data_IF_808821834996
#
_entry.id   IF_808821834996
#
_cell.length_a   1.000
_cell.length_b   1.000
_cell.length_c   1.000
_cell.angle_alpha   90.00
_cell.angle_beta   90.00
_cell.angle_gamma   90.00
#
_symmetry.space_group_name_H-M   'P 1'
#
loop_
_entity.id
_entity.type
_entity.pdbx_description
1 polymer ?
#
# COMPACT_ATOMS: atom_id res chain seq x y z
N UNK A 1 24.73 -3.93 24.50
CA UNK A 1 24.40 -5.25 23.98
C UNK A 1 24.81 -6.27 25.09
N UNK A 2 25.85 -6.58 25.15
CA UNK A 2 25.94 -7.65 26.82
C UNK A 2 25.23 -7.53 28.14
N UNK A 3 24.80 -6.24 28.26
CA UNK A 3 24.01 -6.40 29.53
C UNK A 3 22.44 -7.12 28.68
N UNK A 4 22.22 -6.86 28.06
CA UNK A 4 20.65 -7.82 27.89
C UNK A 4 20.86 -9.42 27.64
N UNK A 5 22.00 -9.72 27.06
CA UNK A 5 22.54 -11.00 26.67
C UNK A 5 22.97 -11.86 28.05
N UNK A 6 23.23 -11.23 28.87
CA UNK A 6 23.71 -11.28 30.18
C UNK A 6 22.69 -11.47 31.47
N UNK A 7 21.59 -11.10 30.97
CA UNK A 7 20.51 -10.90 31.95
C UNK A 7 19.05 -11.06 30.85
N UNK A 8 18.85 -11.98 29.97
CA UNK A 8 18.19 -12.35 28.93
C UNK A 8 16.85 -12.37 29.50
N UNK A 9 16.85 -13.33 31.20
CA UNK A 9 15.65 -13.25 32.05
C UNK A 9 14.82 -12.58 32.15
N UNK A 10 15.45 -11.43 32.20
CA UNK A 10 14.45 -10.10 32.76
C UNK A 10 14.04 -9.69 31.29
N UNK A 11 14.08 -9.74 30.30
CA UNK A 11 13.62 -9.22 29.20
C UNK A 11 12.41 -10.44 27.88
N UNK A 12 11.92 -11.08 28.64
CA UNK A 12 10.83 -11.64 28.04
C UNK A 12 10.22 -10.59 26.92
N UNK A 13 9.94 -11.62 25.60
CA UNK A 13 8.93 -11.06 24.60
C UNK A 13 9.12 -9.78 24.14
N UNK A 14 10.41 -9.12 23.94
CA UNK A 14 10.64 -8.20 22.96
C UNK A 14 10.90 -7.21 24.43
N UNK A 15 10.73 -7.10 25.92
CA UNK A 15 10.95 -5.87 26.40
C UNK A 15 12.25 -5.23 26.72
N UNK A 16 13.33 -5.77 25.76
CA UNK A 16 14.93 -4.98 25.55
C UNK A 16 14.73 -4.01 24.28
N UNK A 17 13.34 -3.74 23.55
CA UNK A 17 13.63 -2.96 22.65
C UNK A 17 14.14 -1.81 22.82
N UNK A 18 13.88 -0.96 23.57
CA UNK A 18 15.01 0.30 23.44
C UNK A 18 16.60 0.25 23.46
N UNK A 19 16.76 -0.87 24.09
CA UNK A 19 18.14 -0.85 24.15
C UNK A 19 18.44 -1.76 22.91
N UNK A 20 17.90 -3.10 22.30
CA UNK A 20 17.92 -2.82 20.78
C UNK A 20 18.50 -1.52 20.01
N UNK A 21 17.26 -0.98 19.58
CA UNK A 21 17.60 0.23 19.09
C UNK A 21 17.99 1.19 18.87
N UNK A 22 18.63 0.95 20.42
CA UNK A 22 19.85 2.04 20.69
C UNK A 22 21.42 0.91 20.60
N UNK A 23 21.54 -0.01 20.46
CA UNK A 23 22.71 -0.77 19.69
C UNK A 23 22.85 -0.29 18.26
N UNK A 24 21.35 -0.64 17.56
CA UNK A 24 21.28 -0.31 15.96
C UNK A 24 21.68 0.80 15.58
N UNK A 25 21.05 1.85 16.06
CA UNK A 25 21.52 3.62 16.11
C UNK A 25 23.06 3.84 16.10
N UNK A 26 23.56 3.43 17.17
CA UNK A 26 25.20 2.96 17.56
C UNK A 26 25.80 2.34 16.13
N UNK A 27 25.83 1.25 16.19
CA UNK A 27 26.57 0.67 15.32
C UNK A 27 25.90 1.23 13.94
N UNK A 28 24.98 1.72 13.11
CA UNK A 28 24.55 2.35 12.05
C UNK A 28 25.97 3.52 11.86
N UNK A 29 26.25 4.70 12.68
CA UNK A 29 26.93 5.18 12.67
C UNK A 29 28.09 4.89 12.50
N UNK A 30 28.81 3.30 12.94
CA UNK A 30 30.06 2.80 13.03
C UNK A 30 29.91 2.21 10.95
N UNK A 31 28.59 2.49 10.23
CA UNK A 31 28.29 2.14 8.73
C UNK A 31 27.72 0.73 8.51
N UNK A 32 27.13 0.12 7.67
CA UNK A 32 26.70 -0.75 6.62
C UNK A 32 26.45 -2.31 7.50
N UNK A 33 28.00 -2.46 7.39
CA UNK A 33 28.86 -3.81 8.23
C UNK A 33 28.67 -3.91 9.29
N UNK A 34 28.96 -3.21 9.96
CA UNK A 34 28.51 -2.97 11.95
C UNK A 34 27.43 -3.06 12.21
N UNK A 35 26.34 -2.60 11.50
CA UNK A 35 24.87 -2.69 11.55
C UNK A 35 24.31 -4.18 11.09
N UNK A 36 24.90 -4.47 10.09
CA UNK A 36 24.84 -6.11 9.78
C UNK A 36 25.10 -6.99 10.32
N UNK A 37 26.38 -7.25 11.44
CA UNK A 37 26.86 -8.24 11.99
C UNK A 37 26.34 -7.89 13.41
N UNK A 38 25.88 -6.54 14.09
CA UNK A 38 24.90 -6.76 15.17
C UNK A 38 22.86 -7.50 14.79
N UNK A 39 22.71 -7.31 13.51
CA UNK A 39 21.36 -7.87 13.42
C UNK A 39 21.95 -9.38 12.85
N UNK A 40 22.84 -9.85 12.67
CA UNK A 40 23.75 -11.67 12.71
C UNK A 40 23.23 -11.82 14.46
N UNK A 41 23.81 -10.96 15.25
CA UNK A 41 24.50 -11.43 16.75
C UNK A 41 22.76 -11.22 17.05
N UNK A 42 22.00 -10.81 16.49
CA UNK A 42 20.46 -10.83 17.26
C UNK A 42 19.76 -11.94 16.68
N UNK A 43 20.03 -12.42 15.38
CA UNK A 43 19.54 -13.59 14.68
C UNK A 43 19.65 -15.17 15.42
N UNK A 44 21.32 -14.72 16.12
CA UNK A 44 21.60 -16.01 16.64
C UNK A 44 21.76 -16.25 17.79
N UNK A 45 21.42 -15.13 18.64
CA UNK A 45 20.74 -15.03 20.02
C UNK A 45 19.35 -14.91 20.12
N UNK A 46 18.47 -14.98 19.37
CA UNK A 46 17.04 -15.07 18.90
C UNK A 46 16.50 -14.09 19.78
N UNK A 47 17.05 -13.04 19.55
CA UNK A 47 16.62 -11.51 19.98
C UNK A 47 15.39 -10.93 19.41
N UNK A 48 13.98 -10.66 19.84
CA UNK A 48 13.29 -10.25 18.71
C UNK A 48 13.40 -8.49 18.57
N UNK A 49 13.03 -8.62 17.08
CA UNK A 49 13.20 -7.14 16.92
C UNK A 49 11.78 -7.20 15.96
N UNK A 50 10.42 -7.54 16.86
CA UNK A 50 8.85 -6.96 15.78
C UNK A 50 8.39 -6.07 17.30
N UNK A 51 9.64 -5.02 16.99
CA UNK A 51 8.87 -3.58 17.12
C UNK A 51 8.89 -2.58 16.53
N UNK A 52 7.75 -1.94 16.54
CA UNK A 52 7.25 -0.30 15.33
C UNK A 52 8.16 0.88 15.09
N UNK A 53 9.45 1.02 16.41
CA UNK A 53 9.70 2.07 16.43
C UNK A 53 11.16 2.23 15.51
N UNK A 54 11.07 3.26 14.90
CA UNK A 54 11.59 3.41 13.69
C UNK A 54 13.59 3.97 14.02
N UNK A 55 14.15 3.16 13.81
CA UNK A 55 15.65 3.22 13.99
C UNK A 55 16.23 5.05 13.51
N UNK A 56 16.88 5.47 14.36
CA UNK A 56 17.70 6.67 13.75
C UNK A 56 18.95 5.99 13.02
N UNK A 57 18.81 6.47 11.90
CA UNK A 57 20.17 6.16 10.56
C UNK A 57 20.36 7.03 10.24
N UNK A 58 21.92 7.75 9.76
CA UNK A 58 22.51 8.60 9.62
C UNK A 58 21.55 9.14 8.16
N UNK A 59 22.30 10.47 7.73
CA UNK A 59 21.49 10.91 6.83
C UNK A 59 22.29 10.12 5.63
N UNK A 60 23.25 9.79 5.53
CA UNK A 60 24.27 9.58 4.05
C UNK A 60 24.73 8.16 4.71
N UNK A 61 23.86 7.35 5.08
CA UNK A 61 23.67 5.79 5.54
C UNK A 61 23.81 4.89 4.43
N UNK A 62 24.81 4.28 3.60
CA UNK A 62 24.50 3.08 2.72
C UNK A 62 23.30 1.98 2.65
N UNK A 63 22.29 2.17 2.34
CA UNK A 63 21.53 1.38 2.56
C UNK A 63 21.93 0.42 1.91
N UNK A 64 22.52 0.15 0.47
CA UNK A 64 23.24 -0.80 -0.87
C UNK A 64 23.87 -2.03 0.06
N UNK A 65 24.73 -0.76 0.37
CA UNK A 65 25.68 -2.18 1.23
C UNK A 65 25.28 -2.83 2.20
N UNK A 66 24.05 -2.15 3.08
CA UNK A 66 23.67 -2.91 4.49
C UNK A 66 22.40 -3.83 4.06
N UNK A 67 21.78 -3.55 2.97
CA UNK A 67 20.90 -4.63 2.27
C UNK A 67 21.20 -5.74 1.79
N UNK A 68 22.62 -6.18 1.65
CA UNK A 68 23.51 -7.38 1.22
C UNK A 68 24.37 -7.99 2.16
N UNK A 69 24.34 -7.86 3.61
CA UNK A 69 24.84 -8.43 4.92
C UNK A 69 24.43 -9.37 5.18
N UNK A 70 24.94 -10.25 5.30
CA UNK A 70 24.15 -11.78 6.32
C UNK A 70 23.08 -11.13 7.04
N UNK A 71 22.87 -10.42 8.12
CA UNK A 71 22.83 -9.98 9.14
C UNK A 71 21.58 -9.67 8.56
N UNK A 72 21.16 -8.66 7.98
CA UNK A 72 20.05 -8.06 7.13
C UNK A 72 19.03 -9.28 6.39
N UNK A 73 19.71 -10.02 5.74
CA UNK A 73 18.86 -11.19 5.20
C UNK A 73 18.29 -12.09 5.94
N UNK A 74 18.86 -12.62 7.13
CA UNK A 74 18.38 -12.81 8.16
C UNK A 74 17.17 -12.39 8.96
N UNK A 75 17.32 -11.59 8.79
CA UNK A 75 15.90 -10.12 9.54
C UNK A 75 14.89 -9.70 8.80
N UNK A 76 15.35 -9.99 7.60
CA UNK A 76 14.82 -8.74 6.80
C UNK A 76 13.37 -8.52 6.86
N UNK A 77 12.52 -9.88 7.34
CA UNK A 77 10.90 -10.00 7.27
C UNK A 77 10.09 -9.33 9.06
N UNK A 78 11.15 -8.70 9.88
CA UNK A 78 10.99 -8.48 11.28
C UNK A 78 10.80 -6.90 10.91
N UNK A 79 10.05 -6.30 12.14
CA UNK A 79 9.15 -5.24 12.11
C UNK A 79 10.30 -3.86 12.00
N UNK A 80 11.47 -4.02 12.97
CA UNK A 80 12.45 -3.02 12.96
C UNK A 80 12.96 -2.90 11.73
N UNK A 81 13.64 -4.42 10.75
CA UNK A 81 14.19 -3.69 9.97
C UNK A 81 13.12 -3.65 8.68
N UNK A 82 11.96 -3.46 8.51
CA UNK A 82 11.02 -3.45 7.85
C UNK A 82 11.03 -1.54 8.12
N UNK A 83 10.88 -1.10 9.14
CA UNK A 83 11.44 0.11 9.71
C UNK A 83 12.27 0.96 9.02
N UNK A 84 13.59 0.25 8.88
CA UNK A 84 14.80 0.89 8.24
C UNK A 84 14.71 0.56 6.68
N UNK A 85 13.88 -0.35 6.00
CA UNK A 85 13.41 -0.20 4.61
C UNK A 85 12.74 1.16 4.34
N UNK A 86 11.25 1.70 4.99
CA UNK A 86 10.72 2.53 5.17
C UNK A 86 11.56 3.94 4.92
N UNK A 87 12.71 3.93 6.29
CA UNK A 87 13.84 5.01 6.03
C UNK A 87 14.38 5.20 4.89
N UNK A 88 15.18 4.00 4.20
CA UNK A 88 15.34 3.82 2.79
C UNK A 88 14.52 4.47 2.00
N UNK A 89 13.42 4.22 1.34
CA UNK A 89 12.44 4.42 0.90
C UNK A 89 11.80 5.88 0.78
N UNK A 90 11.97 6.52 2.10
CA UNK A 90 11.82 7.87 2.20
C UNK A 90 13.07 8.81 1.90
N UNK A 91 14.28 7.96 1.41
CA UNK A 91 15.54 8.62 1.55
C UNK A 91 15.76 8.67 -0.08
N UNK A 92 15.84 7.71 -0.10
CA UNK A 92 16.44 7.21 -1.81
C UNK A 92 14.76 6.31 -2.17
N UNK A 93 13.71 6.66 -3.04
CA UNK A 93 12.99 5.42 -3.14
C UNK A 93 13.47 4.89 -4.70
N UNK A 94 13.75 5.39 -5.60
CA UNK A 94 14.21 4.58 -6.56
C UNK A 94 15.39 3.68 -6.40
N UNK A 95 16.56 3.94 -5.91
CA UNK A 95 17.26 2.56 -5.06
C UNK A 95 16.69 1.36 -4.31
N UNK A 96 15.48 2.24 -3.39
CA UNK A 96 14.96 0.91 -2.43
C UNK A 96 13.82 0.43 -3.72
N UNK A 97 13.18 0.52 -4.39
CA UNK A 97 12.46 -0.28 -5.45
C UNK A 97 13.65 -0.74 -6.58
N UNK A 98 14.59 -0.48 -6.82
CA UNK A 98 15.79 -1.48 -7.85
C UNK A 98 15.62 -2.70 -7.06
N UNK A 99 16.53 -1.99 -5.59
CA UNK A 99 16.64 -3.57 -4.75
C UNK A 99 15.50 -4.66 -4.76
N UNK A 100 14.08 -3.99 -4.23
CA UNK A 100 13.07 -4.85 -4.42
C UNK A 100 12.48 -5.37 -5.54
N UNK A 101 12.92 -5.22 -6.75
CA UNK A 101 13.11 -5.99 -8.10
C UNK A 101 13.81 -6.91 -7.79
N UNK A 102 15.47 -5.91 -8.10
CA UNK A 102 16.52 -7.09 -8.18
C UNK A 102 16.20 -8.62 -7.26
N UNK A 103 15.71 -8.47 -5.74
CA UNK A 103 15.80 -9.37 -5.07
C UNK A 103 14.46 -10.45 -5.29
N UNK A 104 13.35 -9.79 -6.08
CA UNK A 104 12.08 -10.57 -6.59
C UNK A 104 11.26 -10.24 -4.86
N UNK A 105 11.68 -9.25 -4.27
CA UNK A 105 10.40 -8.96 -3.57
C UNK A 105 9.84 -7.85 -2.97
N UNK A 106 8.85 -7.83 -4.30
CA UNK A 106 8.08 -6.34 -4.78
C UNK A 106 7.43 -6.04 -3.44
N UNK A 107 6.50 -7.09 -3.02
CA UNK A 107 5.68 -7.59 -2.03
C UNK A 107 5.36 -5.96 -0.36
N UNK A 108 7.07 -6.35 -0.94
CA UNK A 108 7.07 -5.88 0.50
C UNK A 108 7.20 -3.76 0.39
N UNK A 109 7.68 -3.77 -0.60
CA UNK A 109 7.36 -2.51 -0.89
C UNK A 109 5.70 -2.04 -0.41
N UNK A 110 4.52 -2.70 -0.38
CA UNK A 110 3.32 -2.58 0.01
C UNK A 110 3.75 -2.40 1.46
N UNK A 111 4.08 -2.74 2.36
CA UNK A 111 4.36 -2.95 3.77
C UNK A 111 4.96 -1.84 3.66
N UNK A 112 5.77 -1.20 3.28
CA UNK A 112 6.96 0.10 3.37
C UNK A 112 5.82 1.37 3.18
N UNK A 113 5.43 1.70 2.20
CA UNK A 113 4.54 2.69 1.71
C UNK A 113 3.35 3.14 2.72
N UNK A 114 3.28 4.46 3.35
CA UNK A 114 2.45 4.86 4.15
C UNK A 114 1.02 5.28 3.75
N UNK A 115 1.14 3.87 2.56
CA UNK A 115 -0.48 3.99 1.65
C UNK A 115 -1.58 5.04 3.10
N UNK A 116 -1.50 4.20 4.01
CA UNK A 116 -3.22 4.52 5.12
C UNK A 116 -2.87 5.70 5.31
N UNK A 117 -2.39 6.86 5.36
CA UNK A 117 -2.01 7.96 5.61
C UNK A 117 -2.62 9.32 4.87
N UNK A 118 -3.32 10.53 5.29
CA UNK A 118 -3.91 11.72 4.30
C UNK A 118 -3.22 12.07 3.59
N UNK A 119 -1.38 12.20 3.68
CA UNK A 119 -0.60 12.32 2.86
C UNK A 119 0.15 11.43 1.46
N UNK A 120 -0.39 9.72 1.95
CA UNK A 120 0.39 8.98 0.69
C UNK A 120 -0.46 8.89 0.00
N UNK A 121 -0.82 10.33 -0.66
CA UNK A 121 -1.36 9.65 -1.93
C UNK A 121 -0.62 9.72 -3.15
N UNK A 122 0.55 10.74 -2.76
CA UNK A 122 1.75 10.53 -3.68
C UNK A 122 2.77 9.46 -3.51
N UNK A 123 2.53 8.44 -2.46
CA UNK A 123 3.12 7.42 -2.44
C UNK A 123 2.37 6.15 -3.61
N UNK A 124 0.53 6.09 -3.32
CA UNK A 124 0.24 5.57 -4.03
C UNK A 124 0.23 5.92 -5.75
N UNK A 125 0.33 7.17 -5.87
CA UNK A 125 0.09 7.43 -7.21
C UNK A 125 1.77 6.43 -7.92
N UNK A 126 3.18 7.09 -7.00
CA UNK A 126 4.22 6.30 -7.29
C UNK A 126 4.52 5.58 -7.25
N UNK A 127 3.60 4.44 -6.52
CA UNK A 127 3.60 2.80 -6.97
C UNK A 127 2.54 2.61 -8.07
N UNK A 128 1.76 3.19 -8.33
CA UNK A 128 0.88 3.01 -9.86
C UNK A 128 1.86 3.36 -11.37
N UNK A 129 2.85 4.48 -11.16
CA UNK A 129 3.88 4.35 -12.24
C UNK A 129 4.78 3.61 -12.21
N UNK A 130 5.18 2.82 -11.26
CA UNK A 130 6.05 1.94 -10.92
C UNK A 130 5.52 0.43 -11.47
N UNK A 131 4.25 -0.04 -11.53
CA UNK A 131 4.07 -1.18 -11.74
C UNK A 131 4.49 -1.35 -13.30
N UNK A 132 4.63 0.01 -14.44
CA UNK A 132 4.50 -0.45 -15.71
C UNK A 132 6.43 -0.57 -16.15
N UNK A 133 6.98 -0.60 -15.31
CA UNK A 133 8.42 -0.86 -14.99
C UNK A 133 8.85 -2.22 -14.90
N UNK A 134 7.47 -3.31 -13.70
CA UNK A 134 8.06 -4.18 -13.86
C UNK A 134 7.18 -5.42 -15.17
N UNK A 135 8.16 -6.90 -15.14
CA UNK A 135 7.47 -7.90 -15.72
C UNK A 135 6.21 -8.40 -15.00
N UNK A 136 5.76 -8.77 -15.96
CA UNK A 136 4.26 -9.23 -16.35
C UNK A 136 4.27 -9.72 -14.76
N UNK A 137 4.96 -10.73 -14.23
CA UNK A 137 4.46 -11.82 -13.27
C UNK A 137 4.92 -10.69 -12.07
N UNK A 138 6.09 -9.95 -12.12
CA UNK A 138 5.85 -8.73 -10.58
C UNK A 138 5.13 -7.94 -10.49
N UNK A 139 4.44 -7.18 -11.93
CA UNK A 139 3.11 -6.41 -11.87
C UNK A 139 1.98 -7.28 -11.05
N UNK A 140 1.35 -8.57 -11.85
CA UNK A 140 0.45 -8.97 -11.12
C UNK A 140 0.87 -9.23 -9.83
N UNK A 141 1.89 -9.74 -9.12
CA UNK A 141 2.00 -9.62 -7.53
C UNK A 141 1.73 -8.85 -6.65
N UNK A 142 2.62 -7.80 -7.09
CA UNK A 142 2.39 -6.11 -6.46
C UNK A 142 1.01 -5.70 -6.85
N UNK A 143 0.61 -5.65 -7.89
CA UNK A 143 -1.42 -5.41 -8.09
C UNK A 143 -1.77 -6.19 -7.00
N UNK A 144 -1.60 -7.38 -6.89
CA UNK A 144 -2.58 -8.28 -6.03
C UNK A 144 -2.51 -7.66 -4.60
N UNK A 145 -1.38 -7.42 -4.58
CA UNK A 145 -1.26 -7.12 -2.97
C UNK A 145 -1.58 -5.67 -2.80
N UNK A 146 -1.77 -4.76 -3.72
CA UNK A 146 -2.44 -3.19 -3.39
C UNK A 146 -3.89 -3.11 -4.11
N UNK A 147 -3.98 -4.44 -4.13
CA UNK A 147 -5.78 -4.00 -4.47
C UNK A 147 -6.46 -4.61 -3.25
N UNK A 148 -5.84 -5.01 -2.51
CA UNK A 148 -6.99 -5.22 -1.40
C UNK A 148 -6.86 -4.16 -0.49
N UNK A 149 -5.75 -3.01 -0.43
CA UNK A 149 -5.57 -1.47 0.03
C UNK A 149 -6.51 -0.56 -0.64
N UNK A 150 -6.40 -1.18 -2.37
CA UNK A 150 -7.26 -0.12 -3.15
C UNK A 150 -8.68 0.11 -2.91
N UNK A 151 -8.83 -1.16 -2.63
CA UNK A 151 -10.31 -1.85 -2.18
C UNK A 151 -10.88 -1.25 -0.55
N UNK A 152 -10.12 -1.09 -0.04
CA UNK A 152 -10.31 -0.46 1.42
C UNK A 152 -10.77 1.24 1.54
N UNK A 153 -10.13 1.31 0.39
CA UNK A 153 -9.75 2.91 0.46
C UNK A 153 -9.29 3.82 -1.50
N UNK A 154 -11.23 3.40 -2.10
CA UNK A 154 -11.34 4.09 -3.36
C UNK A 154 -10.21 4.88 -3.66
N UNK A 155 -10.25 5.92 -2.85
CA UNK A 155 -9.84 7.04 -2.90
C UNK A 155 -8.50 7.06 -3.36
N UNK A 156 -7.63 6.53 -2.75
CA UNK A 156 -6.50 5.53 -2.95
C UNK A 156 -6.11 5.12 -4.37
N UNK A 157 -7.47 4.32 -5.01
CA UNK A 157 -7.27 3.80 -6.66
C UNK A 157 -7.29 5.03 -7.73
N UNK A 158 -8.05 6.20 -7.03
CA UNK A 158 -7.98 7.14 -8.05
C UNK A 158 -6.37 7.88 -8.12
N UNK A 159 -5.56 7.87 -7.02
CA UNK A 159 -4.20 8.43 -6.95
C UNK A 159 -3.74 7.07 -7.74
N UNK A 160 -3.50 5.79 -7.57
CA UNK A 160 -3.18 4.43 -8.44
C UNK A 160 -3.27 4.87 -9.81
N UNK A 161 -4.73 5.09 -10.37
CA UNK A 161 -5.06 5.18 -11.59
C UNK A 161 -4.33 6.18 -12.09
N UNK A 162 -3.78 7.41 -11.70
CA UNK A 162 -3.40 8.46 -12.09
C UNK A 162 -1.70 8.01 -12.12
N UNK A 163 -1.01 7.55 -11.76
CA UNK A 163 0.34 7.12 -11.96
C UNK A 163 0.11 6.06 -12.76
N UNK A 164 -0.25 5.10 -13.08
CA UNK A 164 -0.54 4.04 -13.79
C UNK A 164 -0.48 4.55 -15.24
N UNK A 165 0.83 4.39 -16.12
CA UNK A 165 0.75 4.13 -17.61
C UNK A 165 0.33 3.25 -18.28
N UNK A 166 -0.22 1.90 -17.94
CA UNK A 166 -0.70 0.96 -18.70
C UNK A 166 -2.14 1.63 -18.63
N UNK A 167 -2.80 1.53 -19.47
CA UNK A 167 -4.18 1.60 -20.08
C UNK A 167 -5.21 0.53 -19.22
N UNK A 168 -4.64 -0.52 -19.17
CA UNK A 168 -5.31 -2.21 -18.03
C UNK A 168 -5.74 -1.58 -16.81
N UNK A 169 -4.09 -1.26 -16.49
CA UNK A 169 -4.34 -1.22 -14.94
C UNK A 169 -5.04 -0.11 -14.55
N UNK A 170 -4.91 1.30 -15.03
CA UNK A 170 -5.49 2.20 -14.65
C UNK A 170 -7.05 2.00 -14.85
N UNK A 171 -7.45 1.37 -16.26
CA UNK A 171 -8.83 1.27 -16.20
C UNK A 171 -9.19 -0.05 -14.87
N UNK A 172 -8.44 -0.71 -14.38
CA UNK A 172 -8.95 -1.78 -13.42
C UNK A 172 -9.09 -0.81 -11.76
N UNK A 173 -7.69 0.43 -11.89
CA UNK A 173 -7.86 1.35 -10.46
C UNK A 173 -8.88 1.90 -10.82
N UNK A 174 -9.71 2.35 -11.81
CA UNK A 174 -11.33 3.33 -12.01
C UNK A 174 -12.10 2.40 -11.47
N UNK A 175 -12.31 0.96 -11.93
CA UNK A 175 -13.06 0.09 -11.34
C UNK A 175 -13.56 0.28 -10.03
N UNK A 176 -12.12 -0.15 -9.32
CA UNK A 176 -12.17 -0.08 -7.78
C UNK A 176 -13.06 1.34 -7.45
N UNK A 177 -12.64 2.48 -7.80
CA UNK A 177 -13.24 4.07 -7.74
C UNK A 177 -14.92 4.08 -7.62
N UNK A 178 -15.37 3.41 -8.90
CA UNK A 178 -16.86 3.31 -8.89
C UNK A 178 -17.35 2.75 -7.81
N UNK A 179 -16.69 1.70 -7.19
CA UNK A 179 -17.20 1.53 -5.87
C UNK A 179 -17.71 2.55 -4.57
N UNK A 180 -17.37 3.46 -4.81
CA UNK A 180 -17.46 5.05 -4.21
C UNK A 180 -19.20 5.18 -4.44
N UNK A 181 -19.68 5.04 -5.21
CA UNK A 181 -20.91 4.83 -5.72
C UNK A 181 -22.07 3.69 -4.51
N UNK A 182 -21.48 2.56 -3.99
CA UNK A 182 -21.98 1.77 -3.29
C UNK A 182 -22.04 2.49 -1.91
N UNK A 183 -20.99 3.10 -1.74
CA UNK A 183 -20.60 4.19 -0.29
C UNK A 183 -21.43 5.59 0.11
N UNK A 184 -21.92 5.48 -1.16
CA UNK A 184 -22.90 6.96 -1.58
C UNK A 184 -21.90 7.77 -1.82
N UNK A 185 -20.72 8.31 -2.04
CA UNK A 185 -20.24 9.17 -3.07
C UNK A 185 -20.33 8.79 -4.22
N UNK A 186 -21.41 9.09 -4.83
CA UNK A 186 -21.24 9.19 -5.90
C UNK A 186 -20.29 10.36 -6.88
N UNK A 187 -20.84 11.33 -6.55
CA UNK A 187 -19.97 12.36 -7.49
C UNK A 187 -18.01 12.27 -7.74
N UNK A 188 -18.02 11.85 -6.43
CA UNK A 188 -16.36 11.31 -7.15
C UNK A 188 -16.22 10.26 -7.75
N UNK A 189 -16.85 9.21 -8.08
CA UNK A 189 -17.33 7.82 -8.74
C UNK A 189 -17.61 8.10 -10.03
N UNK A 190 -18.33 9.05 -10.26
CA UNK A 190 -18.68 9.45 -11.96
C UNK A 190 -17.50 10.32 -12.42
N UNK A 191 -16.87 11.21 -11.43
CA UNK A 191 -15.59 11.86 -12.01
C UNK A 191 -14.28 11.16 -12.26
N UNK A 192 -14.53 10.21 -11.65
CA UNK A 192 -12.92 8.89 -11.73
C UNK A 192 -13.61 8.20 -13.12
N UNK A 193 -14.83 7.79 -13.36
CA UNK A 193 -15.52 6.56 -14.48
C UNK A 193 -15.03 7.26 -15.76
N UNK A 194 -15.27 8.80 -15.96
CA UNK A 194 -15.39 10.43 -16.82
C UNK A 194 -13.58 9.76 -17.27
N UNK A 195 -12.64 9.52 -16.69
CA UNK A 195 -11.52 9.18 -16.85
C UNK A 195 -10.83 7.71 -17.62
N UNK A 196 -11.77 7.12 -17.88
CA UNK A 196 -12.31 5.91 -18.65
C UNK A 196 -12.67 6.23 -20.43
N UNK A 197 -12.43 6.29 -21.34
CA UNK A 197 -12.54 7.01 -22.56
C UNK A 197 -14.19 6.26 -23.35
N UNK A 198 -14.69 5.30 -23.02
CA UNK A 198 -15.38 4.38 -24.15
C UNK A 198 -16.80 4.34 -22.67
N UNK A 199 -18.30 5.26 -22.98
CA UNK A 199 -18.55 5.87 -21.68
C UNK A 199 -19.58 4.13 -21.79
N UNK A 200 -20.33 3.42 -22.66
CA UNK A 200 -20.03 2.21 -22.70
C UNK A 200 -19.52 1.36 -21.59
N UNK A 201 -18.55 1.12 -21.77
CA UNK A 201 -17.72 0.26 -20.27
C UNK A 201 -17.45 0.79 -19.38
N UNK A 202 -17.97 2.81 -19.03
CA UNK A 202 -18.52 3.00 -17.59
C UNK A 202 -20.00 2.57 -17.25
N UNK A 203 -20.74 2.43 -18.26
CA UNK A 203 -22.04 1.73 -17.83
C UNK A 203 -21.98 0.63 -17.18
N UNK A 204 -21.12 -0.53 -18.38
CA UNK A 204 -20.94 -1.70 -18.05
C UNK A 204 -20.29 -2.55 -16.14
N UNK A 205 -19.35 -0.99 -16.48
CA UNK A 205 -18.86 -1.68 -14.67
C UNK A 205 -19.69 -1.43 -13.96
N UNK A 206 -20.54 0.15 -13.44
CA UNK A 206 -21.23 0.28 -12.52
C UNK A 206 -22.77 -0.58 -12.90
N UNK A 207 -23.29 -0.82 -13.99
CA UNK A 207 -24.11 -2.40 -14.00
C UNK A 207 -23.75 -3.51 -13.28
N UNK A 208 -22.15 -4.38 -13.20
CA UNK A 208 -21.61 -5.24 -12.95
C UNK A 208 -21.70 -5.13 -11.28
N UNK A 209 -22.02 -3.91 -10.87
CA UNK A 209 -21.48 -3.88 -9.36
C UNK A 209 -22.01 -5.07 -8.64
N UNK A 210 -21.41 -5.68 -7.60
CA UNK A 210 -22.17 -6.50 -6.21
C UNK A 210 -22.07 -5.44 -5.42
N UNK A 211 -23.58 -4.98 -4.72
CA UNK A 211 -23.61 -4.65 -3.15
C UNK A 211 -22.84 -5.34 -2.55
N UNK A 212 -22.00 -4.51 -1.54
CA UNK A 212 -20.91 -5.06 -0.54
C UNK A 212 -22.47 -5.48 0.81
N UNK A 213 -22.03 -6.57 1.51
CA UNK A 213 -22.66 -6.99 1.85
C UNK A 213 -22.82 -6.01 3.38
N UNK A 214 -23.74 -5.76 4.23
CA UNK A 214 -23.59 -4.57 5.24
C UNK A 214 -22.89 -4.73 6.40
N UNK A 215 -22.65 -6.43 6.88
CA UNK A 215 -21.64 -6.62 7.75
C UNK A 215 -20.73 -6.04 7.65
N UNK A 216 -20.23 -6.11 6.06
CA UNK A 216 -18.29 -5.41 6.01
C UNK A 216 -18.41 -3.96 5.49
N UNK A 217 -19.56 -3.28 5.73
CA UNK A 217 -19.98 -1.93 5.93
C UNK A 217 -18.97 -1.60 7.01
N UNK A 218 -17.51 -1.21 7.28
CA UNK A 218 -17.12 -0.93 8.50
C UNK A 218 -17.10 0.53 8.87
N UNK A 219 -17.07 1.70 7.52
CA UNK A 219 -16.82 2.58 7.46
C UNK A 219 -17.20 3.75 6.61
N UNK A 220 -18.11 5.09 7.17
CA UNK A 220 -18.39 6.04 6.39
C UNK A 220 -19.45 6.16 5.23
N UNK A 221 -20.53 5.36 5.22
CA UNK A 221 -21.57 5.22 4.29
C UNK A 221 -22.19 6.45 4.47
N UNK A 222 -22.48 7.41 3.51
CA UNK A 222 -23.14 8.59 3.19
C UNK A 222 -24.44 7.73 2.76
N UNK A 223 -26.10 7.99 3.18
CA UNK A 223 -27.03 7.49 2.33
C UNK A 223 -27.05 8.36 0.65
N UNK A 224 -27.64 6.91 0.09
CA UNK A 224 -27.45 8.01 -1.44
C UNK A 224 -29.30 8.42 -1.37
N UNK A 225 -29.19 10.09 -1.17
CA UNK A 225 -30.59 10.76 -1.55
C UNK A 225 -30.74 10.58 -2.83
N UNK A 226 -31.91 11.52 -2.97
CA UNK A 226 -33.16 10.76 -3.96
C UNK A 226 -31.98 12.42 -5.22
N UNK A 227 -31.48 13.02 -4.86
CA UNK A 227 -30.91 13.81 -5.78
C UNK A 227 -29.49 13.70 -5.77
N UNK A 228 -28.61 12.64 -5.31
CA UNK A 228 -27.58 11.70 -5.78
C UNK A 228 -28.31 10.57 -6.62
N UNK A 229 -29.26 10.19 -6.24
CA UNK A 229 -29.96 9.13 -7.53
C UNK A 229 -30.16 9.62 -8.82
N UNK A 230 -30.73 11.27 -8.99
CA UNK A 230 -31.00 11.44 -9.90
C UNK A 230 -29.95 11.82 -10.51
N UNK A 231 -29.31 12.37 -10.06
CA UNK A 231 -27.76 12.47 -10.63
C UNK A 231 -26.93 11.40 -11.48
N UNK A 232 -27.15 10.32 -10.89
CA UNK A 232 -26.50 9.23 -10.94
C UNK A 232 -27.40 8.53 -12.15
N UNK A 233 -28.84 8.65 -12.73
CA UNK A 233 -29.50 8.75 -13.29
C UNK A 233 -29.32 9.45 -14.68
N UNK A 234 -29.19 10.15 -14.48
CA UNK A 234 -29.28 11.86 -15.70
C UNK A 234 -27.17 11.19 -16.38
N UNK A 235 -26.53 10.78 -15.33
CA UNK A 235 -24.91 10.36 -15.88
C UNK A 235 -24.82 9.29 -16.63
N UNK A 236 -25.83 8.66 -16.13
CA UNK A 236 -25.65 7.24 -16.91
C UNK A 236 -26.46 7.11 -18.08
N UNK A 237 -28.37 7.96 -18.49
CA UNK A 237 -28.04 7.98 -19.42
C UNK A 237 -27.57 8.69 -20.77
N UNK A 238 -27.16 10.19 -19.97
CA UNK A 238 -26.13 10.99 -20.50
C UNK A 238 -24.30 9.61 -21.16
N UNK A 239 -24.57 9.10 -20.79
CA UNK A 239 -23.29 7.78 -21.44
C UNK A 239 -24.25 6.89 -22.06
N UNK A 240 -25.51 6.85 -22.50
CA UNK A 240 -25.73 6.27 -23.14
C UNK A 240 -26.59 4.73 -22.12
N UNK A 241 -27.05 4.45 -21.39
CA UNK A 241 -27.64 3.81 -20.81
C UNK A 241 -29.00 3.80 -21.13
N UNK A 242 -29.33 2.30 -20.95
CA UNK A 242 -30.68 2.27 -20.73
C UNK A 242 -31.45 2.19 -19.83
N UNK A 243 -33.01 2.23 -19.56
CA UNK A 243 -33.65 2.13 -18.85
C UNK A 243 -33.48 0.79 -17.42
N UNK A 244 -33.29 -0.41 -17.99
CA UNK A 244 -33.31 -1.02 -17.55
C UNK A 244 -31.60 -1.39 -16.71
N UNK A 245 -30.68 -0.67 -17.39
CA UNK A 245 -29.33 -0.91 -17.17
C UNK A 245 -29.63 0.57 -15.98
N UNK A 246 -29.88 1.62 -15.81
CA UNK A 246 -30.09 2.53 -14.92
C UNK A 246 -30.77 1.87 -13.42
N UNK A 247 -31.95 1.35 -13.96
CA UNK A 247 -32.39 0.84 -12.84
C UNK A 247 -31.78 -0.53 -12.04
N UNK A 248 -30.78 -1.34 -12.81
CA UNK A 248 -29.89 -1.90 -11.89
C UNK A 248 -28.76 -1.53 -10.68
N UNK A 249 -27.95 -0.32 -11.40
CA UNK A 249 -26.92 0.24 -10.76
C UNK A 249 -28.21 1.02 -9.69
N UNK A 250 -29.65 1.86 -9.79
CA UNK A 250 -29.85 2.20 -9.11
C UNK A 250 -30.66 1.33 -7.65
N UNK A 251 -31.03 0.33 -8.26
CA UNK A 251 -30.89 -1.02 -6.95
C UNK A 251 -29.77 -1.11 -6.28
N UNK A 252 -28.72 -1.37 -7.24
CA UNK A 252 -27.19 -1.48 -6.09
C UNK A 252 -27.20 -0.45 -5.04
N UNK A 253 -27.19 0.37 -5.39
CA UNK A 253 -27.15 1.86 -4.75
C UNK A 253 -27.99 2.09 -3.62
N UNK A 254 -29.22 1.64 -3.68
CA UNK A 254 -30.16 1.79 -2.71
C UNK A 254 -29.77 1.19 -0.96
N UNK A 255 -30.12 1.91 -0.01
CA UNK A 255 -29.53 1.54 0.88
C UNK A 255 -30.08 0.01 1.75
#
# INVERSE_FOLDING_TARGET
>A
LGFVLSHKDLYPHGAAWSILVKNMEARAVQGPESLGELLQTFAEENLDLDFGNPTKLPEDFDFQAFVGTEGFLLQKDKSAVKSMLNGWLASDREAAFAWCVANNDIESLIGMLPMDHADGRADVEWLGEKLSSLDDEQAARLFGGVSARLNRDPRSAAAFANGARDPGLRERALEICARCVLRGDVEFALTQLEGIPDAGRRVEILVSMVPIPSELQSFGRSPVTAEKQELLRGTLADWGADERQIETVLKNVKP
#
